data_IF_991634691219
#
_entry.id   IF_991634691219
#
_cell.length_a   1.000
_cell.length_b   1.000
_cell.length_c   1.000
_cell.angle_alpha   90.00
_cell.angle_beta   90.00
_cell.angle_gamma   90.00
#
_symmetry.space_group_name_H-M   'P 1'
#
loop_
_entity.id
_entity.type
_entity.pdbx_description
1 polymer ?
#
# COMPACT_ATOMS: atom_id res chain seq x y z
N UNK A 1 -8.50 32.24 -29.69
CA UNK A 1 -9.06 33.50 -28.84
C UNK A 1 -10.25 32.62 -28.63
N UNK A 2 -11.54 32.53 -29.62
CA UNK A 2 -12.67 32.31 -29.36
C UNK A 2 -12.59 30.73 -28.68
N UNK A 3 -12.29 29.99 -28.96
CA UNK A 3 -11.88 28.33 -28.31
C UNK A 3 -11.63 28.72 -27.03
N UNK A 4 -10.21 29.84 -26.35
CA UNK A 4 -10.81 29.48 -25.00
C UNK A 4 -11.62 30.27 -24.32
N UNK A 5 -12.32 30.99 -24.99
CA UNK A 5 -13.21 31.91 -24.19
C UNK A 5 -14.36 30.95 -23.98
N UNK A 6 -14.58 30.38 -25.08
CA UNK A 6 -16.00 29.21 -24.84
C UNK A 6 -15.92 27.92 -24.18
N UNK A 7 -14.24 27.90 -23.62
CA UNK A 7 -13.68 27.04 -22.94
C UNK A 7 -13.62 27.61 -21.27
N UNK A 8 -13.84 28.59 -21.27
CA UNK A 8 -13.60 29.57 -19.80
C UNK A 8 -14.75 28.94 -19.58
N UNK A 9 -16.17 29.75 -20.27
CA UNK A 9 -17.47 29.88 -20.21
C UNK A 9 -18.03 28.32 -19.63
N UNK A 10 -17.47 27.34 -20.29
CA UNK A 10 -18.31 26.03 -20.11
C UNK A 10 -17.76 25.60 -18.84
N UNK A 11 -16.04 25.51 -18.89
CA UNK A 11 -15.89 25.59 -17.37
C UNK A 11 -16.70 26.19 -16.15
N UNK A 12 -17.04 27.47 -16.41
CA UNK A 12 -17.54 28.37 -15.15
C UNK A 12 -19.07 28.08 -15.22
N UNK A 13 -19.87 27.29 -16.25
CA UNK A 13 -21.19 26.79 -16.55
C UNK A 13 -21.15 25.29 -15.76
N UNK A 14 -19.91 24.56 -15.77
CA UNK A 14 -19.72 22.90 -14.80
C UNK A 14 -19.27 23.19 -13.18
N UNK A 15 -18.85 24.83 -13.56
CA UNK A 15 -18.37 24.93 -11.80
C UNK A 15 -19.49 25.68 -10.95
N UNK A 16 -20.23 26.50 -11.59
CA UNK A 16 -21.77 27.00 -11.35
C UNK A 16 -22.45 25.95 -10.91
N UNK A 17 -22.61 24.73 -11.80
CA UNK A 17 -23.44 23.71 -11.74
C UNK A 17 -22.56 23.16 -10.52
N UNK A 18 -21.88 22.46 -10.16
CA UNK A 18 -21.46 21.97 -9.00
C UNK A 18 -21.80 22.79 -8.03
N UNK A 19 -20.83 23.95 -7.90
CA UNK A 19 -21.75 24.85 -7.00
C UNK A 19 -22.87 24.90 -6.19
N UNK A 20 -24.14 24.77 -6.85
CA UNK A 20 -25.27 24.71 -7.24
C UNK A 20 -25.81 23.14 -6.32
N UNK A 21 -25.08 22.46 -7.32
CA UNK A 21 -25.39 21.11 -6.43
C UNK A 21 -24.72 20.66 -5.10
N UNK A 22 -23.85 21.61 -4.99
CA UNK A 22 -22.93 21.90 -3.16
C UNK A 22 -24.05 22.44 -2.31
N UNK A 23 -25.10 23.49 -2.44
CA UNK A 23 -25.50 24.29 -1.90
C UNK A 23 -26.87 23.57 -1.86
N UNK A 24 -27.70 23.18 -2.76
CA UNK A 24 -28.56 22.04 -2.73
C UNK A 24 -28.70 20.96 -1.77
N UNK A 25 -27.70 20.66 -2.00
CA UNK A 25 -27.02 19.22 -1.19
C UNK A 25 -27.09 19.15 0.55
N UNK A 26 -26.77 20.56 1.00
CA UNK A 26 -26.73 21.48 2.00
C UNK A 26 -28.28 21.69 2.76
N UNK A 27 -29.00 22.67 1.53
CA UNK A 27 -30.10 22.81 1.69
C UNK A 27 -31.66 22.10 1.94
N UNK A 28 -31.49 20.94 1.19
CA UNK A 28 -32.48 20.14 1.26
C UNK A 28 -32.29 18.62 1.81
N UNK A 29 -32.62 19.02 3.23
CA UNK A 29 -32.92 17.80 3.70
C UNK A 29 -33.84 16.33 3.61
N UNK A 30 -33.47 16.08 2.49
CA UNK A 30 -34.05 15.02 1.98
C UNK A 30 -33.37 13.85 2.07
N UNK A 31 -33.82 12.92 3.09
CA UNK A 31 -32.75 11.31 3.33
C UNK A 31 -32.66 10.59 2.98
N UNK A 32 -33.31 10.64 1.39
CA UNK A 32 -33.06 9.70 0.16
C UNK A 32 -31.69 9.56 -0.47
N UNK A 33 -31.07 11.05 -0.60
CA UNK A 33 -29.65 10.69 -0.94
C UNK A 33 -28.64 9.99 -0.31
N UNK A 34 -27.92 8.83 -0.66
CA UNK A 34 -27.06 8.18 -0.11
C UNK A 34 -25.51 9.63 0.00
N UNK A 35 -25.49 10.10 1.23
CA UNK A 35 -23.74 10.94 0.96
C UNK A 35 -23.18 10.62 0.56
N UNK A 36 -21.99 11.07 0.15
CA UNK A 36 -20.82 9.96 -0.56
C UNK A 36 -19.94 10.04 0.62
N UNK A 37 -18.73 9.40 0.84
CA UNK A 37 -18.00 9.08 1.67
C UNK A 37 -17.01 9.89 1.29
N UNK A 38 -16.10 10.53 2.01
CA UNK A 38 -15.23 11.36 1.87
C UNK A 38 -13.51 10.27 1.82
N UNK A 39 -13.03 11.06 0.90
CA UNK A 39 -11.55 10.18 0.88
C UNK A 39 -10.37 11.19 1.12
N UNK A 40 -9.57 10.21 2.03
CA UNK A 40 -8.82 12.02 2.49
C UNK A 40 -7.54 12.19 1.28
N UNK A 41 -7.10 11.13 0.58
CA UNK A 41 -5.88 10.60 -0.05
C UNK A 41 -6.28 10.16 -1.38
N UNK A 42 -7.08 10.60 -2.84
CA UNK A 42 -7.40 10.40 -3.59
C UNK A 42 -6.45 10.82 -5.14
N UNK A 43 -5.76 10.07 -5.77
CA UNK A 43 -5.14 10.61 -6.98
C UNK A 43 -5.99 10.43 -8.45
N UNK A 44 -6.13 11.80 -8.59
CA UNK A 44 -7.40 11.46 -9.62
C UNK A 44 -6.46 11.80 -10.79
N UNK A 45 -6.49 11.33 -11.86
CA UNK A 45 -5.96 11.80 -13.21
C UNK A 45 -6.84 12.23 -14.50
N UNK A 46 -6.90 12.81 -14.90
CA UNK A 46 -7.12 13.62 -16.55
C UNK A 46 -6.34 13.38 -17.65
N UNK A 47 -6.72 12.71 -18.62
CA UNK A 47 -5.77 12.61 -19.78
C UNK A 47 -6.80 12.92 -20.75
N UNK A 48 -6.18 13.52 -21.92
CA UNK A 48 -6.81 14.45 -23.25
C UNK A 48 -6.13 13.80 -24.21
N UNK A 49 -7.07 12.99 -25.61
CA UNK A 49 -6.56 13.08 -26.63
C UNK A 49 -6.15 14.03 -27.91
N UNK A 50 -5.19 15.02 -27.76
CA UNK A 50 -5.06 16.44 -28.16
C UNK A 50 -5.15 16.19 -29.55
N UNK A 51 -5.96 16.96 -30.29
CA UNK A 51 -6.08 17.21 -31.31
C UNK A 51 -7.53 16.28 -32.23
N UNK A 52 -7.80 15.59 -31.27
CA UNK A 52 -9.56 15.13 -31.74
C UNK A 52 -10.66 15.60 -32.41
N UNK A 53 -10.86 17.00 -31.48
CA UNK A 53 -11.63 17.96 -31.66
C UNK A 53 -11.68 18.65 -33.33
N UNK A 54 -10.36 18.80 -33.47
CA UNK A 54 -10.20 19.66 -34.75
C UNK A 54 -10.04 18.15 -35.99
N UNK A 55 -10.24 17.00 -36.24
CA UNK A 55 -10.59 16.09 -36.87
C UNK A 55 -11.44 15.76 -37.46
N UNK A 56 -12.19 15.75 -36.46
CA UNK A 56 -13.87 15.36 -36.88
C UNK A 56 -13.96 16.56 -37.69
N UNK A 57 -13.77 17.69 -38.54
CA UNK A 57 -14.07 18.50 -38.88
C UNK A 57 -13.63 18.38 -40.52
N UNK A 58 -12.77 17.61 -40.97
CA UNK A 58 -11.90 17.04 -41.88
C UNK A 58 -11.66 15.63 -42.03
N UNK A 59 -12.07 14.83 -41.48
CA UNK A 59 -11.96 13.16 -41.91
C UNK A 59 -12.85 12.14 -41.64
N UNK A 60 -13.24 11.12 -41.70
CA UNK A 60 -14.26 10.16 -41.51
C UNK A 60 -14.23 9.82 -39.96
N UNK A 61 -15.20 10.71 -39.28
CA UNK A 61 -15.99 10.80 -37.67
C UNK A 61 -16.09 9.53 -37.13
N UNK A 62 -16.23 8.19 -38.15
CA UNK A 62 -16.42 6.75 -37.29
C UNK A 62 -15.22 6.37 -37.38
N UNK A 63 -14.04 6.08 -38.35
CA UNK A 63 -13.06 5.94 -37.78
C UNK A 63 -12.06 6.77 -36.77
N UNK A 64 -12.71 8.12 -36.59
CA UNK A 64 -11.78 8.26 -35.48
C UNK A 64 -12.09 7.58 -33.78
N UNK A 65 -13.50 7.82 -33.80
CA UNK A 65 -14.37 6.89 -32.58
C UNK A 65 -13.72 5.60 -32.69
N UNK A 66 -13.51 4.71 -33.65
CA UNK A 66 -13.10 3.91 -33.41
C UNK A 66 -11.50 3.36 -32.79
N UNK A 67 -10.71 4.70 -33.43
CA UNK A 67 -9.17 4.76 -32.81
C UNK A 67 -9.58 5.03 -31.40
N UNK A 68 -10.25 6.30 -31.23
CA UNK A 68 -10.21 6.43 -29.71
C UNK A 68 -11.05 5.11 -28.87
N UNK A 69 -11.94 4.21 -29.32
CA UNK A 69 -12.13 3.10 -28.71
C UNK A 69 -11.13 2.31 -28.06
N UNK A 70 -10.38 1.93 -29.09
CA UNK A 70 -9.21 1.52 -29.02
C UNK A 70 -7.84 1.88 -27.58
N UNK A 71 -8.00 3.31 -28.11
CA UNK A 71 -6.91 3.64 -26.64
C UNK A 71 -7.65 3.37 -25.54
N UNK A 72 -9.29 3.60 -25.67
CA UNK A 72 -9.57 3.71 -24.01
C UNK A 72 -9.65 2.60 -23.48
N UNK A 73 -9.52 1.24 -24.65
CA UNK A 73 -9.61 -0.32 -24.31
C UNK A 73 -8.69 -0.50 -23.57
N UNK A 74 -6.92 0.14 -24.31
CA UNK A 74 -5.90 -0.17 -23.86
C UNK A 74 -5.70 0.91 -22.35
N UNK A 75 -6.11 2.12 -21.78
CA UNK A 75 -6.15 2.47 -20.67
C UNK A 75 -6.52 1.69 -19.41
N UNK A 76 -8.16 1.31 -20.25
CA UNK A 76 -9.10 0.70 -18.91
C UNK A 76 -8.26 -0.79 -18.73
N UNK A 77 -7.47 -1.38 -19.51
CA UNK A 77 -6.62 -2.42 -19.36
C UNK A 77 -5.46 -2.03 -17.82
N UNK A 78 -5.12 -0.76 -18.40
CA UNK A 78 -3.51 -0.07 -17.89
C UNK A 78 -4.41 0.45 -16.35
N UNK A 79 -5.35 0.99 -16.02
CA UNK A 79 -5.84 1.86 -14.93
C UNK A 79 -6.18 0.12 -14.04
N UNK A 80 -6.57 -1.10 -14.82
CA UNK A 80 -7.17 -2.43 -13.92
C UNK A 80 -6.17 -3.26 -13.45
N UNK A 81 -4.66 -3.03 -14.34
CA UNK A 81 -3.55 -3.80 -13.85
C UNK A 81 -2.73 -2.75 -12.31
N UNK A 82 -3.35 -1.85 -12.48
CA UNK A 82 -2.67 -0.73 -11.22
C UNK A 82 -3.87 -0.27 -9.94
N UNK A 83 -4.60 -1.49 -9.98
CA UNK A 83 -5.74 -1.10 -9.03
C UNK A 83 -6.77 0.27 -8.87
N UNK A 84 -6.38 0.77 -9.98
CA UNK A 84 -6.90 2.20 -10.60
C UNK A 84 -8.40 2.20 -11.13
N UNK A 85 -9.39 2.81 -10.78
CA UNK A 85 -10.74 2.78 -11.17
C UNK A 85 -10.86 3.97 -12.06
N UNK A 86 -11.45 3.30 -13.53
CA UNK A 86 -11.93 4.12 -14.33
C UNK A 86 -13.44 5.11 -13.59
N UNK A 87 -13.22 6.59 -13.95
CA UNK A 87 -14.47 7.17 -13.63
C UNK A 87 -15.35 7.67 -14.45
N UNK A 88 -15.08 8.19 -15.99
CA UNK A 88 -15.70 8.00 -16.98
C UNK A 88 -14.93 8.47 -17.88
N UNK A 89 -15.32 8.53 -19.11
CA UNK A 89 -14.88 9.14 -20.71
C UNK A 89 -15.72 10.30 -21.07
N UNK A 90 -15.52 11.67 -21.32
CA UNK A 90 -16.31 12.45 -21.79
C UNK A 90 -15.53 12.94 -22.82
N UNK A 91 -16.07 13.10 -24.72
CA UNK A 91 -15.38 12.74 -25.71
C UNK A 91 -13.99 12.51 -25.38
N UNK A 92 -13.24 13.18 -25.52
CA UNK A 92 -11.60 13.31 -25.63
C UNK A 92 -10.54 13.08 -24.48
N UNK A 93 -11.29 13.26 -23.43
CA UNK A 93 -10.97 13.41 -21.90
C UNK A 93 -11.41 11.67 -21.45
N UNK A 94 -10.07 11.07 -20.36
CA UNK A 94 -10.37 9.84 -19.42
C UNK A 94 -10.07 10.29 -18.13
N UNK A 95 -10.56 9.97 -17.76
CA UNK A 95 -10.47 10.25 -16.46
C UNK A 95 -11.01 8.86 -15.45
N UNK A 96 -9.51 8.68 -14.41
CA UNK A 96 -9.68 7.74 -13.37
C UNK A 96 -9.08 7.80 -12.22
N UNK A 97 -9.16 7.41 -10.91
CA UNK A 97 -8.37 7.96 -9.56
C UNK A 97 -8.08 6.39 -9.29
N UNK A 98 -7.28 6.43 -8.34
CA UNK A 98 -6.81 5.93 -7.60
C UNK A 98 -6.62 6.26 -5.81
N UNK A 99 -7.00 5.14 -4.91
CA UNK A 99 -7.14 5.24 -3.48
C UNK A 99 -8.35 5.21 -2.85
N UNK A 100 -9.52 4.67 -4.29
CA UNK A 100 -10.72 4.06 -3.64
C UNK A 100 -11.30 2.78 -4.45
N UNK A 101 -12.25 2.38 -4.22
CA UNK A 101 -12.93 2.67 -2.97
C UNK A 101 -12.43 2.09 -1.98
N UNK A 102 -11.30 1.57 -1.42
CA UNK A 102 -10.31 1.08 -0.71
C UNK A 102 -9.21 2.00 -1.06
N UNK A 103 -8.86 2.58 0.20
CA UNK A 103 -7.62 3.14 0.61
C UNK A 103 -6.31 2.72 0.75
N UNK A 104 -5.32 3.06 -0.27
CA UNK A 104 -4.10 2.63 -0.13
C UNK A 104 -2.90 4.05 -0.25
N UNK A 105 -1.95 3.65 0.32
CA UNK A 105 -0.83 4.99 0.18
C UNK A 105 -0.28 4.69 -1.19
N UNK A 106 -0.21 3.52 -1.36
CA UNK A 106 0.58 3.81 -3.13
C UNK A 106 0.30 4.30 -4.36
N UNK A 107 -1.41 4.62 -4.28
CA UNK A 107 -2.11 5.23 -5.51
C UNK A 107 -1.45 6.57 -5.89
N UNK A 108 -0.92 7.81 -5.48
CA UNK A 108 0.27 8.19 -6.13
C UNK A 108 1.08 8.04 -7.55
N UNK A 109 1.70 6.72 -6.76
CA UNK A 109 2.73 6.38 -7.56
C UNK A 109 2.21 5.57 -8.41
N UNK A 110 1.07 4.67 -8.43
CA UNK A 110 0.23 3.55 -9.13
C UNK A 110 -0.46 4.45 -10.22
N UNK A 111 -0.99 5.64 -10.27
CA UNK A 111 -1.24 6.55 -11.00
C UNK A 111 -0.80 6.95 -11.57
N UNK A 112 0.86 7.52 -11.24
CA UNK A 112 1.74 8.03 -12.34
C UNK A 112 2.07 6.35 -13.14
N UNK A 113 2.84 5.51 -12.69
CA UNK A 113 2.68 4.50 -13.38
C UNK A 113 1.69 4.19 -14.74
N UNK A 114 0.41 4.19 -14.20
CA UNK A 114 -0.35 3.90 -15.43
C UNK A 114 -0.36 4.92 -16.21
N UNK A 115 -0.05 6.70 -15.69
CA UNK A 115 0.07 7.49 -16.34
C UNK A 115 1.29 7.39 -17.74
N UNK A 116 2.19 7.22 -17.36
CA UNK A 116 3.74 6.34 -18.23
C UNK A 116 3.03 5.34 -19.38
N UNK A 117 2.48 4.60 -18.84
CA UNK A 117 1.91 3.20 -20.15
C UNK A 117 0.88 3.68 -20.84
N UNK A 118 0.57 5.00 -19.78
CA UNK A 118 -1.26 5.50 -21.41
C UNK A 118 -0.03 6.16 -21.93
N UNK A 119 1.30 6.99 -21.83
CA UNK A 119 2.47 7.87 -22.63
C UNK A 119 2.79 6.86 -23.74
N UNK A 120 3.63 5.97 -22.98
CA UNK A 120 4.04 4.98 -23.70
C UNK A 120 3.67 4.21 -24.97
N UNK A 121 2.06 3.71 -24.61
CA UNK A 121 1.47 3.56 -26.00
C UNK A 121 0.99 4.00 -27.08
N UNK A 122 0.34 5.63 -26.51
CA UNK A 122 0.59 6.69 -27.38
C UNK A 122 2.14 6.99 -28.05
N UNK A 123 3.14 6.97 -27.82
CA UNK A 123 4.34 7.14 -28.21
C UNK A 123 4.76 6.05 -28.79
N UNK A 124 3.92 5.26 -29.14
CA UNK A 124 4.73 3.38 -29.89
C UNK A 124 3.64 3.79 -30.94
N UNK A 125 2.34 4.44 -30.32
CA UNK A 125 1.52 4.48 -32.23
C UNK A 125 2.22 5.38 -33.13
N UNK A 126 2.19 6.58 -32.20
CA UNK A 126 2.80 7.68 -32.97
C UNK A 126 3.74 7.32 -33.97
N UNK A 127 4.73 6.33 -33.47
CA UNK A 127 6.30 5.89 -34.20
C UNK A 127 6.06 4.93 -35.48
N UNK A 128 4.58 4.45 -35.34
CA UNK A 128 4.42 3.38 -36.46
C UNK A 128 3.37 4.07 -37.33
N UNK A 129 3.47 5.05 -37.58
CA UNK A 129 2.73 6.11 -38.87
C UNK A 129 3.46 7.04 -39.43
N UNK A 130 3.91 7.28 -40.97
CA UNK A 130 4.59 7.89 -41.33
C UNK A 130 4.33 9.40 -40.93
N UNK A 131 5.39 10.16 -40.98
CA UNK A 131 5.59 11.64 -40.65
C UNK A 131 4.28 12.38 -41.47
N UNK A 132 4.42 12.60 -42.30
CA UNK A 132 2.71 13.16 -42.93
C UNK A 132 1.58 12.49 -42.53
N UNK A 133 1.48 11.41 -41.75
CA UNK A 133 0.08 10.97 -41.39
C UNK A 133 0.08 11.02 -40.03
N UNK A 134 1.25 11.60 -39.16
CA UNK A 134 1.50 11.88 -37.69
C UNK A 134 0.09 13.13 -37.01
N UNK A 135 -0.65 13.60 -37.94
CA UNK A 135 -1.45 14.56 -37.94
C UNK A 135 -1.87 14.64 -36.55
N UNK A 136 -1.54 13.56 -35.27
CA UNK A 136 -2.42 13.10 -34.35
C UNK A 136 -1.86 12.88 -32.88
N UNK A 137 -2.56 12.09 -32.53
CA UNK A 137 -2.31 11.20 -31.36
C UNK A 137 -0.98 11.56 -29.86
N UNK A 138 -1.45 12.36 -29.76
CA UNK A 138 -0.69 12.78 -28.54
C UNK A 138 -1.13 12.84 -27.43
N UNK A 139 -1.01 12.61 -26.21
CA UNK A 139 -1.76 12.80 -25.02
C UNK A 139 -1.32 13.99 -23.92
N UNK A 140 -2.35 14.56 -23.47
CA UNK A 140 -1.89 15.74 -22.18
C UNK A 140 -2.35 14.87 -20.70
N UNK A 141 -1.76 14.69 -19.65
CA UNK A 141 -1.87 13.98 -19.00
C UNK A 141 -1.72 15.08 -17.60
N UNK A 142 -2.65 15.27 -16.73
CA UNK A 142 -2.61 16.13 -15.62
C UNK A 142 -3.15 15.06 -14.46
N UNK A 143 -2.37 15.68 -13.15
CA UNK A 143 -2.55 14.53 -12.29
C UNK A 143 -2.63 15.19 -11.03
N UNK A 144 -3.66 15.19 -10.00
CA UNK A 144 -3.26 15.64 -8.69
C UNK A 144 -3.89 14.82 -7.38
N UNK A 145 -3.41 14.73 -6.17
CA UNK A 145 -3.63 14.13 -5.34
C UNK A 145 -4.31 15.48 -3.94
N UNK A 146 -5.48 15.13 -3.69
CA UNK A 146 -5.97 15.27 -2.18
C UNK A 146 -7.46 14.45 -2.16
N UNK A 147 -8.02 15.34 -1.12
CA UNK A 147 -9.73 14.95 -0.36
C UNK A 147 -10.60 14.60 -1.92
N UNK A 148 -11.45 13.42 -1.89
CA UNK A 148 -12.36 13.43 -2.53
C UNK A 148 -13.64 12.50 -1.65
N UNK A 149 -14.68 13.64 -2.59
CA UNK A 149 -15.76 12.82 -2.17
C UNK A 149 -16.05 11.59 -3.42
N UNK A 150 -16.73 10.65 -2.87
CA UNK A 150 -17.05 9.41 -3.68
C UNK A 150 -18.32 8.90 -3.26
N UNK A 151 -18.93 8.41 -4.81
CA UNK A 151 -20.38 7.48 -4.52
C UNK A 151 -20.17 6.28 -5.26
N UNK A 152 -20.97 5.39 -5.03
CA UNK A 152 -21.02 4.15 -5.57
C UNK A 152 -22.09 3.91 -5.70
N UNK A 153 -22.47 4.05 -7.37
CA UNK A 153 -23.96 3.19 -7.70
C UNK A 153 -23.98 1.73 -7.86
N UNK A 154 -24.48 0.53 -7.85
CA UNK A 154 -24.69 -0.21 -8.10
C UNK A 154 -23.47 -1.59 -7.59
N UNK A 155 -23.88 -2.46 -6.90
CA UNK A 155 -22.63 -3.11 -6.38
C UNK A 155 -22.24 -3.89 -7.48
N UNK A 156 -23.17 -4.43 -8.69
CA UNK A 156 -22.85 -5.77 -9.29
C UNK A 156 -21.97 -4.75 -10.73
N UNK A 157 -22.11 -3.38 -10.87
CA UNK A 157 -21.32 -3.19 -11.78
C UNK A 157 -21.19 -1.52 -11.64
N UNK A 158 -19.80 -1.65 -10.89
CA UNK A 158 -19.86 -0.21 -9.86
C UNK A 158 -19.22 0.82 -10.75
N UNK A 159 -20.45 2.02 -11.12
CA UNK A 159 -19.77 3.49 -10.89
C UNK A 159 -19.58 4.04 -10.16
N UNK A 160 -18.62 5.08 -10.34
CA UNK A 160 -18.07 5.78 -9.56
C UNK A 160 -18.28 7.33 -10.06
N UNK A 161 -18.75 7.88 -8.85
CA UNK A 161 -18.93 9.49 -9.08
C UNK A 161 -18.23 9.95 -8.26
N UNK A 162 -17.29 10.59 -8.38
CA UNK A 162 -16.20 12.06 -7.70
C UNK A 162 -16.41 13.13 -7.83
N UNK A 163 -16.15 14.38 -6.82
CA UNK A 163 -16.36 15.35 -6.77
C UNK A 163 -15.34 16.10 -5.67
N UNK A 164 -15.28 17.33 -5.99
CA UNK A 164 -14.65 18.18 -4.79
C UNK A 164 -13.13 18.91 -5.75
N UNK A 165 -12.88 19.54 -4.75
CA UNK A 165 -11.63 21.00 -5.46
C UNK A 165 -10.18 19.95 -6.06
N UNK A 166 -10.15 18.86 -5.28
CA UNK A 166 -9.04 17.96 -6.56
C UNK A 166 -9.13 17.36 -7.71
N UNK A 167 -10.55 17.15 -7.97
CA UNK A 167 -11.21 16.82 -9.35
C UNK A 167 -10.67 17.78 -10.21
N UNK A 168 -11.28 19.21 -9.55
CA UNK A 168 -11.50 20.82 -10.57
C UNK A 168 -9.81 20.52 -10.53
N UNK A 169 -8.37 20.45 -9.50
CA UNK A 169 -6.99 20.42 -10.27
C UNK A 169 -6.67 19.83 -10.71
N UNK A 170 -7.04 18.54 -10.66
CA UNK A 170 -6.23 17.74 -11.33
C UNK A 170 -7.01 18.25 -13.13
N UNK A 171 -8.09 18.26 -13.29
CA UNK A 171 -8.30 18.69 -14.75
C UNK A 171 -7.51 20.24 -15.05
N UNK A 172 -7.49 21.01 -14.22
CA UNK A 172 -6.65 22.50 -14.37
C UNK A 172 -5.42 21.75 -14.77
N UNK A 173 -4.63 21.10 -13.89
CA UNK A 173 -3.41 20.45 -14.57
C UNK A 173 -3.24 19.67 -15.28
N UNK A 174 -4.18 18.87 -16.02
CA UNK A 174 -4.23 18.43 -17.51
C UNK A 174 -4.51 19.93 -18.19
N UNK A 175 -5.22 20.28 -18.18
CA UNK A 175 -5.64 21.84 -18.99
C UNK A 175 -4.57 22.93 -19.34
N UNK A 176 -3.38 22.68 -18.55
CA UNK A 176 -2.10 23.99 -18.82
C UNK A 176 -1.01 22.66 -18.91
N UNK A 177 -0.61 22.14 -18.96
CA UNK A 177 0.26 20.87 -18.72
C UNK A 177 1.08 20.78 -20.19
N UNK A 178 2.15 20.03 -20.23
CA UNK A 178 2.78 20.18 -21.48
C UNK A 178 2.07 18.89 -21.52
N UNK A 179 2.39 19.18 -23.42
CA UNK A 179 1.52 18.31 -24.32
C UNK A 179 3.05 16.75 -24.19
N UNK A 180 2.18 15.69 -24.43
CA UNK A 180 3.33 14.45 -24.47
C UNK A 180 4.27 14.37 -23.35
N UNK A 181 3.44 14.68 -21.82
CA UNK A 181 3.93 14.64 -21.11
C UNK A 181 2.92 14.09 -19.78
N UNK A 182 3.62 14.05 -18.65
CA UNK A 182 2.91 13.49 -17.22
C UNK A 182 3.19 14.92 -16.28
N UNK A 183 1.93 15.92 -16.21
CA UNK A 183 1.65 17.22 -15.39
C UNK A 183 1.20 16.62 -14.22
N UNK A 184 1.70 16.87 -13.03
CA UNK A 184 1.33 16.79 -11.56
C UNK A 184 1.71 18.05 -10.82
N UNK A 185 0.91 18.03 -9.58
CA UNK A 185 1.29 19.01 -8.54
C UNK A 185 1.95 19.24 -7.91
N UNK A 186 2.39 20.10 -6.65
CA UNK A 186 2.89 19.97 -6.12
C UNK A 186 2.76 18.82 -4.77
N UNK A 187 1.43 18.75 -4.89
CA UNK A 187 0.76 17.75 -3.68
C UNK A 187 0.95 15.82 -4.13
N UNK A 188 0.74 16.21 -5.39
CA UNK A 188 1.63 14.54 -6.04
C UNK A 188 2.81 14.58 -5.67
N UNK A 189 3.48 16.23 -6.19
CA UNK A 189 5.39 15.83 -6.33
C UNK A 189 5.65 15.40 -4.94
N UNK A 190 4.95 16.01 -3.98
CA UNK A 190 5.51 15.36 -2.57
C UNK A 190 5.63 13.80 -2.06
N UNK A 191 4.77 13.02 -2.97
CA UNK A 191 3.95 11.97 -2.41
C UNK A 191 5.07 10.90 -3.51
N UNK A 192 5.30 11.44 -4.84
CA UNK A 192 5.95 10.15 -5.63
C UNK A 192 7.69 10.94 -6.03
N UNK A 193 7.91 11.97 -5.48
CA UNK A 193 9.12 12.53 -5.84
C UNK A 193 10.60 11.23 -5.33
N UNK A 194 10.26 10.87 -4.43
CA UNK A 194 11.28 9.51 -4.06
C UNK A 194 11.42 8.34 -5.42
N UNK A 195 10.39 8.41 -6.28
CA UNK A 195 10.16 7.18 -7.07
C UNK A 195 10.36 7.85 -8.38
N UNK A 196 10.70 9.14 -8.66
CA UNK A 196 10.38 9.81 -10.24
C UNK A 196 11.32 10.92 -10.18
N UNK A 197 11.65 11.07 -11.22
CA UNK A 197 12.52 12.49 -11.51
C UNK A 197 11.43 13.30 -12.11
N UNK A 198 11.37 14.41 -11.19
CA UNK A 198 10.16 15.40 -11.73
C UNK A 198 11.02 16.53 -11.85
N UNK A 199 10.74 17.48 -12.82
CA UNK A 199 11.30 18.91 -12.85
C UNK A 199 9.82 19.86 -12.91
N UNK A 200 10.64 21.05 -12.36
CA UNK A 200 9.56 22.65 -11.76
C UNK A 200 9.27 22.84 -13.13
N UNK A 201 7.52 23.05 -13.72
CA UNK A 201 7.07 23.28 -14.64
C UNK A 201 6.65 24.71 -14.62
N UNK A 202 6.12 25.43 -13.60
CA UNK A 202 5.47 26.58 -13.51
C UNK A 202 4.19 26.61 -12.19
N UNK A 203 3.36 27.66 -12.19
CA UNK A 203 2.33 27.55 -11.41
C UNK A 203 1.08 27.89 -12.07
N UNK A 204 -0.02 26.92 -11.09
CA UNK A 204 -1.13 26.81 -11.24
C UNK A 204 -1.80 27.78 -10.44
N UNK A 205 -2.48 28.93 -10.91
CA UNK A 205 -3.35 29.88 -9.49
C UNK A 205 -4.89 29.06 -9.89
N UNK A 206 -4.56 28.97 -8.36
CA UNK A 206 -6.46 28.29 -8.09
C UNK A 206 -6.75 29.76 -6.77
N UNK A 207 -7.99 29.26 -7.00
CA UNK A 207 -9.13 30.81 -6.00
C UNK A 207 -9.04 30.72 -4.73
N UNK A 208 -8.48 31.10 -4.22
CA UNK A 208 -8.67 31.44 -2.46
C UNK A 208 -7.78 30.71 -2.11
N UNK A 209 -6.62 29.94 -2.76
CA UNK A 209 -5.58 28.87 -2.19
C UNK A 209 -3.80 29.21 -2.91
N UNK A 210 -4.36 30.72 -3.64
CA UNK A 210 -3.08 30.80 -3.95
C UNK A 210 -2.19 30.16 -5.51
N UNK A 211 -1.08 30.01 -5.27
CA UNK A 211 -0.50 29.48 -6.67
C UNK A 211 -0.13 28.16 -6.20
N UNK A 212 -0.25 27.11 -6.83
CA UNK A 212 0.15 25.67 -6.89
C UNK A 212 1.25 25.64 -7.83
N UNK A 213 2.03 25.00 -7.12
CA UNK A 213 3.71 24.56 -7.80
C UNK A 213 3.26 23.09 -8.79
N UNK A 214 3.84 23.15 -10.36
CA UNK A 214 3.67 22.14 -10.90
C UNK A 214 4.68 21.32 -11.54
N UNK A 215 4.89 20.12 -11.74
CA UNK A 215 5.80 19.50 -12.28
C UNK A 215 5.62 18.73 -13.43
N UNK A 216 6.86 18.41 -13.69
CA UNK A 216 6.75 17.20 -15.21
C UNK A 216 7.38 16.14 -14.99
N UNK A 217 6.87 14.73 -14.94
CA UNK A 217 7.50 14.01 -14.48
C UNK A 217 8.28 13.18 -15.89
N UNK A 218 10.06 13.17 -15.90
CA UNK A 218 10.62 13.07 -17.26
C UNK A 218 10.82 11.34 -16.95
N UNK A 219 10.57 10.61 -15.78
CA UNK A 219 11.09 9.26 -15.94
C UNK A 219 11.47 8.83 -14.08
N UNK A 220 11.65 7.58 -13.94
CA UNK A 220 12.07 6.93 -12.89
C UNK A 220 13.25 7.46 -12.42
N UNK A 221 13.45 7.39 -11.14
CA UNK A 221 14.91 8.41 -10.52
C UNK A 221 16.18 6.77 -11.03
N UNK A 222 17.10 7.00 -11.28
CA UNK A 222 18.04 6.34 -12.03
C UNK A 222 18.73 5.25 -11.48
N UNK A 223 18.45 5.31 -9.99
CA UNK A 223 18.77 4.24 -8.96
C UNK A 223 17.79 3.02 -8.88
N UNK A 224 16.24 3.92 -9.31
CA UNK A 224 15.25 2.80 -9.19
C UNK A 224 14.80 2.34 -10.78
N UNK A 225 16.08 2.60 -11.70
CA UNK A 225 15.49 2.19 -12.87
C UNK A 225 16.50 1.05 -13.34
N UNK A 226 16.27 0.28 -14.69
CA UNK A 226 16.72 -0.54 -15.67
C UNK A 226 18.16 0.17 -15.69
N UNK A 227 19.29 0.15 -15.80
CA UNK A 227 20.32 0.44 -16.08
C UNK A 227 20.65 1.78 -16.20
N UNK A 228 20.40 2.17 -14.87
CA UNK A 228 19.48 4.08 -14.45
C UNK A 228 19.41 4.93 -15.90
N UNK A 229 18.60 4.09 -16.52
CA UNK A 229 17.98 4.98 -17.53
C UNK A 229 16.64 5.59 -17.54
N UNK A 230 15.94 5.66 -16.24
CA UNK A 230 15.01 6.00 -15.89
C UNK A 230 13.44 6.22 -16.55
N UNK A 231 13.71 4.58 -17.47
CA UNK A 231 12.73 4.30 -18.43
C UNK A 231 11.96 3.22 -17.93
N UNK A 232 12.29 1.77 -17.21
CA UNK A 232 12.00 1.10 -16.81
C UNK A 232 12.15 0.20 -15.30
N UNK A 233 10.88 0.56 -14.50
CA UNK A 233 11.56 0.37 -13.08
C UNK A 233 11.87 -1.09 -12.79
N UNK A 234 13.25 -1.10 -11.90
CA UNK A 234 13.62 -2.06 -11.36
C UNK A 234 13.61 -2.90 -10.38
N UNK A 235 14.44 -3.71 -9.48
CA UNK A 235 13.63 -4.59 -8.33
C UNK A 235 13.41 -3.83 -7.08
N UNK A 236 14.64 -2.74 -6.97
CA UNK A 236 14.33 -1.70 -6.21
C UNK A 236 13.38 -0.58 -5.83
N UNK A 237 12.93 -0.47 -7.19
CA UNK A 237 11.39 0.27 -7.30
C UNK A 237 10.61 -0.90 -6.61
N UNK A 238 10.29 -2.07 -6.84
CA UNK A 238 9.31 -2.79 -6.93
C UNK A 238 9.28 -3.23 -5.04
N UNK A 239 10.62 -3.60 -4.53
CA UNK A 239 10.78 -3.58 -3.44
C UNK A 239 10.32 -2.21 -2.46
N UNK A 240 10.82 -1.34 -2.91
CA UNK A 240 10.28 -0.15 -1.80
C UNK A 240 8.97 -0.01 -2.50
N UNK A 241 8.19 -0.02 -3.41
CA UNK A 241 6.77 0.31 -3.39
C UNK A 241 5.74 -0.61 -2.38
N UNK A 242 6.52 -2.50 -2.46
CA UNK A 242 6.07 -3.27 -1.64
C UNK A 242 5.94 -2.78 0.03
N UNK A 243 7.20 -2.13 0.73
CA UNK A 243 7.46 -1.52 1.92
C UNK A 243 5.99 -0.61 2.53
N UNK A 244 5.61 0.42 0.80
CA UNK A 244 4.23 1.33 1.37
C UNK A 244 2.49 0.23 1.04
N UNK A 245 3.21 -0.90 0.83
CA UNK A 245 1.73 -1.51 0.57
C UNK A 245 1.67 -2.72 2.24
N UNK A 246 3.24 -2.82 2.50
CA UNK A 246 3.08 -3.53 3.56
C UNK A 246 2.31 -2.61 4.92
N UNK A 247 2.96 -1.60 4.85
CA UNK A 247 2.37 -0.37 5.95
C UNK A 247 0.57 -0.25 5.74
N UNK A 248 0.06 -0.84 4.88
CA UNK A 248 -1.52 -1.15 4.42
C UNK A 248 -1.98 -2.14 5.19
N UNK A 249 -1.44 -3.19 4.87
CA UNK A 249 -1.78 -4.30 5.40
C UNK A 249 -1.23 -4.88 6.65
N UNK A 250 -0.61 -3.94 7.18
CA UNK A 250 0.20 -3.79 8.95
C UNK A 250 -1.19 -3.28 9.60
N UNK A 251 -1.71 -2.14 8.75
CA UNK A 251 -3.18 -1.30 9.69
C UNK A 251 -4.13 -2.50 9.39
N UNK A 252 -4.32 -3.07 7.88
CA UNK A 252 -5.71 -4.18 8.14
C UNK A 252 -5.46 -5.27 8.74
N UNK A 253 -3.71 -5.69 9.21
CA UNK A 253 -3.87 -7.35 10.27
C UNK A 253 -4.07 -6.41 11.73
N UNK A 254 -3.42 -5.60 11.82
CA UNK A 254 -3.35 -5.10 13.41
C UNK A 254 -4.91 -4.82 13.65
N UNK A 255 -5.69 -4.07 13.01
CA UNK A 255 -7.00 -3.58 13.29
C UNK A 255 -8.08 -5.17 13.17
N UNK A 256 -7.62 -5.59 12.36
CA UNK A 256 -8.09 -7.74 12.85
C UNK A 256 -8.19 -7.94 13.70
N UNK A 257 -6.31 -8.39 14.26
CA UNK A 257 -6.15 -8.43 15.45
C UNK A 257 -7.02 -8.12 16.52
N UNK A 258 -7.38 -6.53 16.60
CA UNK A 258 -7.40 -5.96 17.16
C UNK A 258 -9.42 -6.10 17.84
N UNK A 259 -9.71 -6.66 16.89
CA UNK A 259 -11.38 -7.39 16.84
C UNK A 259 -11.43 -8.45 17.04
N UNK A 260 -10.69 -9.16 16.62
CA UNK A 260 -10.74 -10.83 16.46
C UNK A 260 -10.15 -11.74 17.55
N UNK A 261 -8.70 -11.15 18.04
CA UNK A 261 -8.43 -11.83 19.20
C UNK A 261 -9.33 -12.10 20.55
N UNK A 262 -9.16 -13.41 20.85
CA UNK A 262 -9.99 -13.38 22.20
C UNK A 262 -9.04 -12.37 23.03
N UNK A 263 -10.16 -11.65 24.68
CA UNK A 263 -9.54 -10.63 25.04
C UNK A 263 -8.65 -12.25 26.75
N UNK A 264 -8.73 -13.11 26.45
CA UNK A 264 -7.91 -13.98 27.46
C UNK A 264 -6.55 -14.44 26.83
N UNK A 265 -6.09 -13.82 25.21
CA UNK A 265 -4.80 -14.19 25.05
C UNK A 265 -3.76 -12.55 25.82
N UNK A 266 -3.33 -12.88 26.87
CA UNK A 266 -2.37 -12.30 27.91
C UNK A 266 -0.77 -11.91 27.44
N UNK A 267 -0.34 -13.11 26.23
CA UNK A 267 0.98 -13.04 26.35
C UNK A 267 0.96 -12.82 24.24
N UNK A 268 0.19 -13.60 23.59
CA UNK A 268 -0.12 -13.78 22.25
C UNK A 268 -1.01 -12.42 21.71
N UNK A 269 -0.31 -11.09 21.98
CA UNK A 269 -1.85 -10.09 22.28
C UNK A 269 -0.93 -9.17 21.21
N UNK A 270 -1.95 -8.23 20.52
CA UNK A 270 -1.01 -7.24 19.57
C UNK A 270 0.10 -6.90 20.12
N UNK A 271 0.36 -6.77 20.93
CA UNK A 271 2.07 -5.82 21.12
C UNK A 271 3.49 -6.54 21.38
N UNK A 272 2.78 -8.26 21.40
CA UNK A 272 3.79 -9.55 21.08
C UNK A 272 3.87 -9.35 19.59
N UNK A 273 2.68 -9.08 18.64
CA UNK A 273 2.83 -9.25 17.56
C UNK A 273 3.56 -7.88 16.75
N UNK A 274 3.47 -6.56 17.77
CA UNK A 274 3.90 -5.72 17.34
C UNK A 274 5.61 -6.03 17.41
N UNK A 275 6.00 -5.93 18.79
CA UNK A 275 7.48 -6.56 19.35
C UNK A 275 8.20 -7.40 18.38
N UNK A 276 7.22 -8.50 18.21
CA UNK A 276 8.21 -9.68 16.83
C UNK A 276 8.59 -8.81 15.35
N UNK A 277 7.63 -8.00 14.93
CA UNK A 277 7.40 -6.98 13.69
C UNK A 277 8.90 -6.30 13.97
N UNK A 278 9.31 -5.61 15.17
CA UNK A 278 10.61 -5.00 15.45
C UNK A 278 11.35 -5.55 15.56
N UNK A 279 11.40 -6.59 16.11
CA UNK A 279 12.57 -7.47 16.47
C UNK A 279 13.40 -8.28 15.05
N UNK A 280 12.32 -8.82 14.43
CA UNK A 280 13.12 -8.94 12.84
C UNK A 280 13.38 -7.91 12.34
N UNK A 281 13.30 -6.90 12.14
CA UNK A 281 13.93 -5.65 11.95
C UNK A 281 15.03 -5.22 11.75
N UNK A 282 15.38 -5.28 13.73
CA UNK A 282 15.99 -5.27 14.40
C UNK A 282 17.46 -5.99 14.12
N UNK A 283 16.70 -7.62 14.16
CA UNK A 283 18.32 -8.20 14.00
C UNK A 283 18.49 -8.51 12.42
N UNK A 284 17.50 -8.74 11.38
CA UNK A 284 17.62 -8.79 10.07
C UNK A 284 19.02 -7.67 9.31
N UNK A 285 18.41 -5.90 10.06
CA UNK A 285 19.61 -5.42 9.53
C UNK A 285 21.08 -5.54 10.14
N UNK A 286 21.26 -6.20 11.32
CA UNK A 286 22.21 -6.27 11.61
C UNK A 286 23.19 -7.88 10.70
N UNK A 287 22.34 -8.76 10.38
CA UNK A 287 22.25 -9.69 9.72
C UNK A 287 22.64 -9.70 8.42
N UNK A 288 22.75 -8.20 7.69
CA UNK A 288 23.00 -7.98 6.54
C UNK A 288 22.13 -8.80 5.44
N UNK A 289 20.63 -8.68 5.76
CA UNK A 289 19.54 -9.70 4.84
C UNK A 289 19.13 -8.26 3.83
N UNK A 290 18.71 -8.55 2.67
CA UNK A 290 18.32 -7.57 1.51
C UNK A 290 17.07 -7.34 1.83
N UNK A 291 16.78 -5.85 1.72
CA UNK A 291 15.26 -5.46 1.39
C UNK A 291 14.22 -5.81 1.58
N UNK A 292 14.07 -7.52 0.25
CA UNK A 292 13.06 -8.45 0.16
C UNK A 292 12.89 -9.16 1.02
N UNK A 293 13.55 -9.54 1.58
CA UNK A 293 13.75 -10.74 2.41
C UNK A 293 13.48 -9.88 3.57
N UNK A 294 13.89 -8.30 4.43
CA UNK A 294 13.28 -8.13 5.50
C UNK A 294 11.47 -7.85 5.08
N UNK A 295 11.35 -7.47 3.48
CA UNK A 295 9.71 -7.78 3.41
C UNK A 295 8.92 -8.88 4.17
N UNK A 296 9.75 -9.87 3.23
CA UNK A 296 9.06 -11.36 3.71
C UNK A 296 8.92 -11.84 5.91
N UNK A 297 9.87 -11.44 5.98
CA UNK A 297 10.39 -11.45 7.22
C UNK A 297 9.15 -10.49 8.28
N UNK A 298 9.42 -9.20 7.95
CA UNK A 298 8.34 -8.33 8.61
C UNK A 298 6.47 -8.75 8.31
N UNK A 299 6.59 -9.65 6.89
CA UNK A 299 5.04 -10.29 6.47
C UNK A 299 4.95 -11.26 7.78
N UNK A 300 5.87 -12.22 7.66
CA UNK A 300 5.73 -13.53 8.30
C UNK A 300 5.67 -13.39 9.88
N UNK A 301 6.15 -12.51 10.27
CA UNK A 301 6.04 -11.73 11.94
C UNK A 301 4.93 -11.37 12.38
N UNK A 302 4.25 -9.98 11.51
CA UNK A 302 3.01 -9.62 11.39
C UNK A 302 2.13 -11.29 11.54
N UNK A 303 2.26 -12.00 10.84
CA UNK A 303 0.70 -13.16 10.23
C UNK A 303 1.45 -14.16 11.32
N UNK A 304 2.39 -14.24 12.41
CA UNK A 304 2.76 -15.36 12.83
C UNK A 304 1.92 -16.02 13.98
N UNK A 305 1.13 -15.54 14.38
CA UNK A 305 -0.17 -15.41 15.44
C UNK A 305 -1.31 -15.20 15.34
N UNK A 306 -1.95 -14.41 14.02
CA UNK A 306 -3.22 -14.32 13.87
C UNK A 306 -4.12 -15.44 13.49
N UNK A 307 -3.81 -16.84 13.68
CA UNK A 307 -4.23 -17.82 13.78
C UNK A 307 -4.89 -18.00 15.23
N UNK A 308 -4.25 -17.60 16.36
CA UNK A 308 -5.07 -17.39 17.72
C UNK A 308 -7.13 -16.72 17.17
N UNK A 309 -6.78 -16.13 16.49
CA UNK A 309 -7.97 -15.32 15.53
C UNK A 309 -9.06 -16.45 15.41
N UNK A 310 -8.82 -17.72 15.17
CA UNK A 310 -9.25 -18.55 14.70
C UNK A 310 -9.65 -19.69 15.47
N UNK A 311 -8.56 -20.08 16.30
CA UNK A 311 -8.16 -21.34 17.15
C UNK A 311 -6.63 -21.64 17.88
N UNK A 312 -6.98 -21.64 19.00
CA UNK A 312 -5.85 -21.74 19.91
C UNK A 312 -4.71 -23.01 19.68
N UNK A 313 -5.50 -23.87 19.09
CA UNK A 313 -4.46 -24.74 18.84
C UNK A 313 -3.93 -24.60 17.28
N UNK A 314 -3.09 -25.25 16.68
CA UNK A 314 -2.26 -25.41 15.50
C UNK A 314 -2.60 -23.95 14.66
N UNK A 315 -2.58 -22.60 15.45
CA UNK A 315 -2.47 -21.74 15.68
C UNK A 315 -1.52 -21.27 13.98
N UNK A 316 -0.43 -21.83 13.76
CA UNK A 316 0.45 -21.04 12.89
C UNK A 316 -0.03 -22.10 11.62
N UNK A 317 -0.67 -23.21 11.58
CA UNK A 317 -1.40 -23.51 10.30
C UNK A 317 -2.43 -22.82 9.91
N UNK A 318 -3.33 -22.22 11.01
CA UNK A 318 -4.26 -21.21 10.75
C UNK A 318 -3.83 -19.77 10.18
N UNK A 319 -3.13 -19.62 11.01
CA UNK A 319 -2.05 -18.23 10.62
C UNK A 319 -1.23 -17.97 8.63
N UNK A 320 -1.40 -19.53 8.57
CA UNK A 320 -0.71 -19.83 7.06
C UNK A 320 -2.08 -20.03 5.91
N UNK A 321 -3.50 -20.04 6.60
CA UNK A 321 -4.47 -20.36 5.72
C UNK A 321 -4.77 -18.60 5.43
N UNK A 322 -5.05 -17.73 6.84
CA UNK A 322 -4.91 -16.43 6.96
C UNK A 322 -4.61 -15.37 5.56
N UNK A 323 -2.60 -15.91 5.59
CA UNK A 323 -1.76 -15.46 5.00
C UNK A 323 -2.29 -15.72 3.23
N UNK A 324 -2.65 -16.62 3.73
CA UNK A 324 -2.80 -17.11 1.46
C UNK A 324 -3.89 -16.51 1.54
N UNK A 325 -5.12 -16.24 1.91
CA UNK A 325 -6.06 -15.89 1.57
C UNK A 325 -6.07 -13.97 0.97
N UNK A 326 -5.14 -13.30 2.48
CA UNK A 326 -5.09 -11.96 2.31
C UNK A 326 -3.98 -11.62 1.74
N UNK A 327 -2.84 -12.06 1.55
CA UNK A 327 -1.13 -11.48 0.73
C UNK A 327 -2.12 -11.29 -1.11
N UNK A 328 -2.40 -12.40 -1.31
CA UNK A 328 -2.36 -11.67 -3.38
C UNK A 328 -3.55 -10.52 -3.12
N UNK A 329 -4.04 -10.17 -2.08
CA UNK A 329 -4.99 -9.08 -2.94
C UNK A 329 -3.91 -7.52 -2.08
N UNK A 330 -2.92 -7.62 -1.85
CA UNK A 330 -1.65 -6.75 -1.75
C UNK A 330 -0.39 -7.32 -2.61
N UNK A 331 -0.76 -7.82 -3.74
CA UNK A 331 0.06 -8.05 -4.54
C UNK A 331 1.37 -8.34 -4.49
N UNK A 332 1.63 -9.51 -3.04
CA UNK A 332 2.66 -10.60 -2.92
C UNK A 332 2.16 -11.57 -4.18
N UNK A 333 3.47 -12.05 -4.83
CA UNK A 333 3.74 -13.07 -5.85
C UNK A 333 3.54 -14.84 -4.39
N UNK A 334 3.05 -15.77 -5.34
CA UNK A 334 2.99 -17.12 -5.23
C UNK A 334 4.13 -17.66 -4.54
N UNK A 335 5.34 -17.46 -5.19
CA UNK A 335 7.13 -17.43 -4.62
C UNK A 335 6.93 -17.05 -3.32
N UNK A 336 6.71 -15.23 -3.09
CA UNK A 336 6.59 -14.86 -1.73
C UNK A 336 5.65 -15.47 -1.06
N UNK A 337 4.62 -15.68 -1.35
CA UNK A 337 3.40 -16.38 0.01
C UNK A 337 3.94 -17.46 0.70
N UNK A 338 4.52 -18.55 -0.11
CA UNK A 338 5.17 -19.69 -0.18
C UNK A 338 6.25 -19.54 1.27
N UNK A 339 7.50 -18.56 0.73
CA UNK A 339 8.45 -18.15 1.66
C UNK A 339 7.78 -17.37 3.70
N UNK A 340 6.88 -16.32 3.33
CA UNK A 340 6.13 -15.92 4.15
C UNK A 340 5.59 -17.58 5.17
N UNK A 341 5.04 -18.10 4.29
CA UNK A 341 4.45 -19.38 5.28
C UNK A 341 5.24 -20.19 5.62
N UNK A 342 6.73 -20.32 4.85
CA UNK A 342 7.55 -21.53 5.92
C UNK A 342 8.15 -20.86 6.88
N UNK A 343 8.03 -19.42 6.96
CA UNK A 343 8.67 -18.70 8.03
C UNK A 343 7.24 -18.69 9.14
N UNK A 344 6.35 -18.54 8.71
CA UNK A 344 5.17 -18.83 9.47
C UNK A 344 5.65 -20.04 10.18
N UNK A 345 5.44 -20.82 9.85
CA UNK A 345 5.87 -22.39 10.59
C UNK A 345 7.35 -22.75 11.10
N UNK A 346 8.11 -22.09 10.85
CA UNK A 346 9.06 -22.01 11.52
C UNK A 346 8.99 -21.61 12.71
N UNK A 347 7.99 -20.57 13.37
CA UNK A 347 8.08 -20.25 14.76
C UNK A 347 7.30 -21.34 15.69
N UNK A 348 6.69 -22.16 15.35
CA UNK A 348 6.51 -23.21 16.04
C UNK A 348 7.16 -24.29 16.52
N UNK A 349 7.25 -24.36 17.90
CA UNK A 349 7.98 -24.81 18.94
C UNK A 349 8.01 -26.71 19.19
N UNK A 350 9.03 -26.88 19.36
CA UNK A 350 10.64 -26.55 19.58
C UNK A 350 11.22 -26.28 17.96
N UNK A 351 11.65 -24.83 17.82
CA UNK A 351 11.84 -24.00 16.98
C UNK A 351 12.97 -25.11 16.23
N UNK A 352 13.24 -25.15 14.78
CA UNK A 352 14.26 -25.65 14.06
C UNK A 352 14.47 -25.18 12.43
N UNK A 353 15.18 -23.77 12.54
CA UNK A 353 15.14 -23.41 11.03
C UNK A 353 16.19 -24.04 10.72
N UNK A 354 15.85 -23.93 9.37
CA UNK A 354 16.92 -24.52 8.17
C UNK A 354 18.02 -23.05 7.54
N UNK A 355 17.36 -22.06 7.68
CA UNK A 355 17.92 -21.19 6.52
C UNK A 355 18.03 -20.10 7.51
N UNK A 356 18.81 -18.81 7.37
CA UNK A 356 18.88 -17.85 7.74
C UNK A 356 17.77 -16.99 8.31
N UNK A 357 16.35 -16.99 7.44
CA UNK A 357 15.48 -16.28 7.46
C UNK A 357 14.79 -16.65 8.76
N UNK A 358 14.53 -17.91 8.76
CA UNK A 358 13.96 -18.85 10.11
C UNK A 358 14.67 -18.80 11.24
N UNK A 359 16.30 -18.55 11.22
CA UNK A 359 16.76 -18.15 12.45
C UNK A 359 16.30 -16.79 12.69
N UNK A 360 16.24 -15.96 12.28
CA UNK A 360 15.79 -14.53 12.48
C UNK A 360 14.04 -14.55 13.10
N UNK A 361 13.76 -15.33 12.32
CA UNK A 361 12.13 -14.96 13.14
C UNK A 361 11.87 -15.78 14.44
N UNK A 362 12.84 -16.73 14.51
CA UNK A 362 13.09 -18.07 15.63
C UNK A 362 13.12 -16.92 16.45
N UNK A 363 14.33 -16.24 16.81
CA UNK A 363 14.97 -15.85 17.79
C UNK A 363 14.14 -14.17 17.64
N UNK A 364 13.44 -13.46 17.06
CA UNK A 364 12.19 -12.96 17.51
C UNK A 364 11.39 -12.91 18.63
N UNK A 365 10.86 -13.79 17.71
CA UNK A 365 9.52 -14.45 18.59
C UNK A 365 9.96 -15.09 20.15
N UNK A 366 11.54 -15.19 19.97
CA UNK A 366 11.46 -15.93 21.67
C UNK A 366 12.42 -14.59 22.53
N UNK A 367 12.71 -13.75 21.46
CA UNK A 367 13.44 -12.30 22.24
C UNK A 367 13.27 -12.06 23.76
N UNK A 368 11.97 -12.42 23.90
CA UNK A 368 11.54 -11.84 25.70
C UNK A 368 12.08 -12.99 26.51
N UNK A 369 13.06 -13.62 25.82
CA UNK A 369 13.70 -14.81 26.86
C UNK A 369 15.20 -13.96 27.28
N UNK A 370 15.55 -12.74 26.83
CA UNK A 370 16.70 -12.37 27.17
C UNK A 370 15.98 -10.86 27.39
N UNK A 371 15.14 -10.64 27.58
CA UNK A 371 14.52 -9.16 28.14
C UNK A 371 14.51 -8.72 29.54
N UNK A 372 14.61 -7.33 29.94
CA UNK A 372 14.52 -7.49 31.46
C UNK A 372 12.96 -7.38 31.93
N UNK A 373 11.87 -7.54 31.34
CA UNK A 373 10.37 -7.84 31.67
C UNK A 373 10.50 -9.66 31.00
N UNK A 374 11.26 -9.49 31.10
CA UNK A 374 10.98 -11.68 30.79
C UNK A 374 10.33 -11.82 32.27
N UNK A 375 10.07 -11.91 33.46
CA UNK A 375 8.99 -12.30 34.67
C UNK A 375 7.74 -11.84 34.86
N UNK A 376 7.17 -10.74 34.23
CA UNK A 376 6.03 -10.38 33.77
C UNK A 376 5.45 -10.58 32.81
N UNK A 377 6.32 -11.13 31.69
CA UNK A 377 5.66 -11.93 30.67
C UNK A 377 6.13 -12.95 30.06
N UNK A 378 6.42 -13.79 31.27
CA UNK A 378 6.76 -15.08 31.76
C UNK A 378 5.21 -15.47 32.33
N UNK A 379 4.71 -14.20 33.43
CA UNK A 379 3.63 -14.83 34.00
C UNK A 379 1.96 -14.58 33.27
N UNK A 380 2.48 -14.17 32.40
CA UNK A 380 0.99 -13.48 31.26
C UNK A 380 0.90 -14.81 30.43
N UNK A 381 2.28 -15.10 29.84
CA UNK A 381 2.14 -16.66 29.37
C UNK A 381 1.61 -18.00 30.20
N UNK A 382 1.75 -17.92 31.59
CA UNK A 382 1.68 -18.93 32.29
C UNK A 382 -0.14 -18.74 32.54
N UNK A 383 -0.38 -17.70 33.16
CA UNK A 383 -2.05 -17.50 32.68
C UNK A 383 -2.86 -17.34 31.71
N UNK A 384 -2.38 -17.60 30.43
CA UNK A 384 -2.63 -17.38 29.05
C UNK A 384 -3.05 -19.02 29.48
N UNK A 385 -1.91 -19.77 29.08
CA UNK A 385 -1.68 -21.49 29.49
C UNK A 385 -2.59 -22.05 30.20
N UNK A 386 -3.03 -21.23 31.53
CA UNK A 386 -4.04 -22.57 32.44
C UNK A 386 -5.09 -21.67 32.18
N UNK A 387 -5.65 -20.60 31.56
CA UNK A 387 -6.92 -20.56 31.34
C UNK A 387 -7.46 -21.17 30.06
N UNK A 388 -6.77 -21.50 29.64
CA UNK A 388 -7.41 -22.27 27.93
C UNK A 388 -6.57 -23.84 28.16
N UNK A 389 -6.48 -24.07 29.10
CA UNK A 389 -6.18 -25.18 29.82
C UNK A 389 -5.25 -26.37 28.76
N UNK A 390 -4.28 -25.29 28.06
CA UNK A 390 -2.84 -26.09 27.51
C UNK A 390 -1.74 -26.46 28.78
N UNK A 391 -2.00 -26.54 29.53
CA UNK A 391 -1.53 -26.56 30.72
C UNK A 391 -2.25 -26.59 32.38
N UNK A 392 -1.66 -27.88 33.61
CA UNK A 392 -2.16 -27.67 34.81
C UNK A 392 -1.41 -27.64 35.68
N UNK A 393 -0.39 -26.70 35.75
CA UNK A 393 1.05 -26.59 36.74
C UNK A 393 0.50 -25.38 37.68
N UNK A 394 1.06 -25.72 38.85
CA UNK A 394 1.27 -24.64 39.50
C UNK A 394 2.22 -23.21 38.81
N UNK A 395 2.33 -21.95 40.10
CA UNK A 395 3.74 -21.48 39.53
C UNK A 395 4.63 -21.61 39.92
N UNK A 396 5.42 -22.75 40.71
CA UNK A 396 6.29 -23.39 40.99
C UNK A 396 6.65 -24.70 40.28
N UNK A 397 5.95 -25.60 39.66
CA UNK A 397 6.13 -26.46 38.14
C UNK A 397 6.28 -25.42 36.94
N UNK A 398 5.26 -23.98 36.61
CA UNK A 398 5.70 -23.20 35.62
C UNK A 398 7.13 -23.00 35.65
N UNK A 399 7.63 -22.49 36.69
CA UNK A 399 9.17 -21.34 37.17
C UNK A 399 10.03 -22.72 36.90
N UNK A 400 9.97 -24.23 37.25
CA UNK A 400 10.57 -25.38 36.78
C UNK A 400 10.47 -25.25 35.19
N UNK A 401 9.41 -25.58 34.58
CA UNK A 401 9.27 -25.92 33.18
C UNK A 401 10.13 -24.14 32.26
N UNK A 402 9.62 -23.48 32.95
CA UNK A 402 11.03 -22.66 32.39
C UNK A 402 12.21 -22.37 32.33
N UNK A 403 13.01 -22.73 33.78
CA UNK A 403 14.06 -23.26 34.21
C UNK A 403 14.72 -24.16 32.92
N UNK A 404 14.06 -25.08 32.98
CA UNK A 404 14.27 -26.01 31.67
C UNK A 404 14.26 -25.81 30.48
N UNK A 405 12.86 -24.98 29.63
CA UNK A 405 13.10 -24.59 28.27
C UNK A 405 14.33 -23.67 28.25
N UNK A 406 14.60 -22.55 29.08
CA UNK A 406 15.40 -21.59 28.94
C UNK A 406 17.29 -22.07 28.90
N UNK A 407 17.02 -22.84 30.01
CA UNK A 407 17.95 -23.62 29.72
C UNK A 407 18.53 -24.29 28.43
N UNK A 408 17.91 -24.52 27.60
CA UNK A 408 18.17 -25.66 26.60
C UNK A 408 17.93 -24.90 25.27
N UNK A 409 16.85 -23.24 25.92
CA UNK A 409 17.34 -22.89 24.49
C UNK A 409 18.57 -22.17 24.26
N UNK A 410 18.81 -21.32 23.05
CA UNK A 410 19.94 -20.85 22.22
C UNK A 410 19.31 -20.11 21.72
N UNK A 411 20.08 -18.87 21.19
CA UNK A 411 19.63 -18.46 20.08
C UNK A 411 20.60 -18.42 18.94
N UNK A 412 19.78 -18.51 17.43
CA UNK A 412 20.27 -18.89 16.10
C UNK A 412 21.55 -17.73 15.88
N UNK A 413 21.16 -16.46 15.70
CA UNK A 413 21.95 -15.43 14.84
C UNK A 413 22.51 -14.96 16.24
N UNK A 414 23.88 -14.59 15.10
CA UNK A 414 24.48 -13.46 16.26
C UNK A 414 24.18 -12.67 16.74
N UNK A 415 23.70 -11.79 16.26
CA UNK A 415 22.56 -10.34 16.72
C UNK A 415 21.98 -10.76 17.58
N UNK A 416 20.73 -11.69 18.24
CA UNK A 416 20.48 -12.02 19.27
C UNK A 416 21.13 -12.49 20.54
N UNK A 417 21.86 -13.34 20.16
CA UNK A 417 23.10 -13.76 20.94
C UNK A 417 23.70 -12.73 21.76
N UNK A 418 24.33 -11.63 20.82
CA UNK A 418 24.89 -10.33 21.38
C UNK A 418 23.77 -9.24 22.34
N UNK A 419 23.03 -9.26 21.91
CA UNK A 419 21.56 -8.95 22.25
C UNK A 419 20.88 -9.21 23.70
N UNK A 420 21.18 -10.85 24.05
CA UNK A 420 20.23 -11.78 24.80
C UNK A 420 21.00 -12.41 25.41
N UNK A 421 21.93 -13.08 25.38
CA UNK A 421 22.71 -14.13 26.18
C UNK A 421 22.55 -13.44 27.47
N UNK A 422 23.66 -12.32 27.84
CA UNK A 422 23.72 -11.77 29.35
C UNK A 422 22.42 -11.41 29.61
N UNK A 423 21.26 -11.08 29.79
CA UNK A 423 20.10 -10.69 30.34
C UNK A 423 19.33 -12.31 29.99
N UNK A 424 19.65 -13.16 29.59
CA UNK A 424 18.97 -14.66 29.93
C UNK A 424 19.53 -15.29 30.46
N UNK A 425 20.86 -15.09 30.96
CA UNK A 425 21.67 -16.15 31.77
C UNK A 425 21.60 -15.64 33.05
N UNK A 426 21.11 -14.04 33.42
CA UNK A 426 20.25 -13.26 34.67
C UNK A 426 19.02 -13.90 35.10
N UNK A 427 18.28 -14.06 34.11
CA UNK A 427 17.00 -14.94 33.87
C UNK A 427 16.90 -16.27 34.92
N UNK A 428 17.84 -17.20 34.08
CA UNK A 428 18.37 -18.68 34.60
C UNK A 428 18.40 -18.33 36.25
N UNK A 429 19.23 -17.75 36.50
CA UNK A 429 20.00 -17.01 37.95
C UNK A 429 18.76 -16.56 39.00
N UNK A 430 17.57 -16.11 38.61
CA UNK A 430 16.75 -15.57 39.25
C UNK A 430 15.78 -16.16 39.10
N UNK A 431 15.15 -17.00 38.41
CA UNK A 431 14.61 -17.99 38.26
C UNK A 431 15.10 -19.17 39.50
N UNK A 432 16.26 -19.99 39.29
CA UNK A 432 16.87 -20.49 40.49
C UNK A 432 16.50 -20.29 41.91
N UNK A 433 17.45 -18.84 42.07
CA UNK A 433 17.00 -18.20 43.00
C UNK A 433 15.73 -17.80 43.94
N UNK A 434 14.46 -18.03 42.91
CA UNK A 434 13.02 -18.33 43.39
C UNK A 434 12.87 -19.86 43.76
N UNK A 435 13.02 -20.52 43.24
CA UNK A 435 12.96 -21.63 43.23
C UNK A 435 13.43 -22.29 44.80
N UNK A 436 14.84 -21.94 45.05
CA UNK A 436 15.76 -22.61 46.07
C UNK A 436 15.24 -21.95 47.53
N UNK A 437 14.30 -20.46 47.47
CA UNK A 437 13.93 -20.34 48.30
C UNK A 437 12.24 -20.79 48.74
N UNK A 438 11.93 -21.58 47.65
CA UNK A 438 10.22 -21.93 48.22
C UNK A 438 10.48 -23.63 48.92
N UNK A 439 11.82 -24.26 48.48
CA UNK A 439 12.29 -25.28 48.88
C UNK A 439 12.65 -25.24 50.46
#
# INVERSE_FOLDING_TARGET
FESTEKFIREQERYEKALLQKEKEAETVGDKSKTKGIRYKMVTVLFSNVVGFSKLTEQDNAEKLIDDLDKFYFHFDNTVKSHNIKKIRTIGDTYICAGGIPKKNRTNPIEVVLAAFEMQQYMNHLKSKYPLDKQKIWGIRIGIHTGPVFAQFENIKSPKYEIWGETVNIANRVEAIGDFGRVNISSSTYELVRDYFLCQYFGKLPVKYRGDIDLYVIEGFRPLLSVENKGLVPNNAFKVKLAFIRFDDLEEEILDKLERELPKDLYYHNIKHTIDVVNQVEIIGRREDITDEEMLLLKTAALFHDIGFTVGYKDHELLGIQIAKEILPKFNYTDEQISKICDLIFATRLPPNPTNKLEEIICDADLDYLGRADFIPVSNMLFKELVEHGAIEYDINQWNQKQLEFISNHQYFTKTAKELRDVNKNKQLENIRNQLEKQS
#
